data_IF_229853466208
#
_entry.id   IF_229853466208
#
_cell.length_a   1.000
_cell.length_b   1.000
_cell.length_c   1.000
_cell.angle_alpha   90.00
_cell.angle_beta   90.00
_cell.angle_gamma   90.00
#
_symmetry.space_group_name_H-M   'P 1'
#
loop_
_entity.id
_entity.type
_entity.pdbx_description
1 polymer ?
#
# COMPACT_ATOMS: atom_id res chain seq x y z
N UNK A 1 -0.08 -4.32 12.43
CA UNK A 1 -0.27 -2.92 11.87
C UNK A 1 0.14 -2.07 12.98
N UNK A 2 -1.40 -2.03 14.12
CA UNK A 2 -1.96 -1.61 15.15
C UNK A 2 -2.53 -2.58 16.07
N UNK A 3 -2.74 -2.61 17.36
CA UNK A 3 -3.12 -3.59 18.23
C UNK A 3 -4.62 -3.55 18.67
N UNK A 4 -5.66 -2.84 17.22
CA UNK A 4 -6.61 -2.94 17.01
C UNK A 4 -7.29 -3.21 15.76
N UNK A 5 -8.52 -3.17 15.18
CA UNK A 5 -8.92 -3.13 13.85
C UNK A 5 -8.89 -2.24 13.23
N UNK A 6 -8.15 -2.03 11.85
CA UNK A 6 -8.25 -0.95 11.54
C UNK A 6 -9.50 -0.18 10.50
N UNK A 7 -10.18 -1.58 9.86
CA UNK A 7 -11.32 -2.07 9.58
C UNK A 7 -12.74 -1.16 10.46
N UNK A 8 -12.78 -1.44 11.66
CA UNK A 8 -13.50 -1.27 12.56
C UNK A 8 -12.94 0.24 12.83
N UNK A 9 -12.11 1.00 12.87
CA UNK A 9 -11.79 2.31 12.80
C UNK A 9 -12.19 3.18 12.17
N UNK A 10 -11.69 2.91 11.16
CA UNK A 10 -11.84 3.72 9.71
C UNK A 10 -13.12 3.63 8.79
N UNK A 11 -14.07 2.40 9.28
CA UNK A 11 -15.32 2.61 8.37
C UNK A 11 -16.35 3.36 8.77
N UNK A 12 -16.62 3.64 10.25
CA UNK A 12 -17.44 4.50 10.64
C UNK A 12 -17.52 6.10 10.25
N UNK A 13 -16.30 6.72 9.80
CA UNK A 13 -15.80 7.95 9.47
C UNK A 13 -15.75 7.90 7.80
N UNK A 14 -16.25 6.78 6.76
CA UNK A 14 -16.47 6.75 5.36
C UNK A 14 -17.82 5.76 4.87
N UNK A 15 -18.80 5.87 5.50
CA UNK A 15 -20.07 5.33 4.40
C UNK A 15 -20.01 3.84 5.20
N UNK A 16 -19.60 3.29 6.65
CA UNK A 16 -19.26 1.77 6.68
C UNK A 16 -18.00 1.48 6.14
N UNK A 17 -17.06 1.87 5.03
CA UNK A 17 -16.23 1.34 4.03
C UNK A 17 -14.95 1.81 4.87
N UNK A 18 -13.59 1.01 4.90
CA UNK A 18 -12.25 1.79 4.81
C UNK A 18 -12.20 2.51 4.09
N UNK A 19 -11.47 3.55 4.59
CA UNK A 19 -10.69 4.51 3.64
C UNK A 19 -9.92 4.28 2.70
N UNK A 20 -8.69 2.99 2.66
CA UNK A 20 -8.13 2.46 2.22
C UNK A 20 -9.00 1.58 0.94
N UNK A 21 -10.25 0.81 0.97
CA UNK A 21 -11.05 0.16 0.32
C UNK A 21 -11.92 1.35 -0.23
N UNK A 22 -12.45 2.59 -0.51
CA UNK A 22 -12.72 3.38 -1.30
C UNK A 22 -12.67 3.67 -2.26
N UNK A 23 -12.73 2.80 -3.48
CA UNK A 23 -12.14 2.42 -4.95
C UNK A 23 -12.07 3.65 -5.70
N UNK A 24 -12.88 4.91 -5.49
CA UNK A 24 -13.09 5.89 -6.24
C UNK A 24 -11.62 7.04 -7.29
N UNK A 25 -10.36 6.52 -5.85
CA UNK A 25 -8.89 7.40 -6.22
C UNK A 25 -8.02 6.57 -5.68
N UNK A 26 -8.47 5.25 -5.13
CA UNK A 26 -7.41 4.53 -4.90
C UNK A 26 -7.81 3.06 -5.60
N UNK A 27 -7.19 2.56 -6.47
CA UNK A 27 -7.14 1.01 -7.27
C UNK A 27 -5.86 0.34 -6.27
N UNK A 28 -6.36 -0.36 -5.59
CA UNK A 28 -5.81 -2.06 -5.03
C UNK A 28 -4.67 -2.22 -6.51
N UNK A 29 -3.64 -2.48 -6.48
CA UNK A 29 -2.90 -3.40 -7.35
C UNK A 29 -2.66 -4.71 -6.51
N UNK A 30 -2.62 -5.83 -7.42
CA UNK A 30 -2.23 -7.33 -7.23
C UNK A 30 -1.02 -7.51 -7.68
N UNK A 31 0.01 -8.31 -6.99
CA UNK A 31 0.87 -9.26 -7.97
C UNK A 31 0.32 -9.70 -8.87
N UNK A 32 0.51 -9.97 -10.51
CA UNK A 32 0.19 -11.22 -10.75
C UNK A 32 -0.13 -12.60 -10.37
N UNK A 33 1.09 -12.73 -9.83
CA UNK A 33 1.34 -13.84 -8.83
C UNK A 33 0.08 -14.25 -8.00
N UNK A 34 0.10 -13.34 -6.93
CA UNK A 34 -0.83 -13.12 -5.95
C UNK A 34 -2.44 -13.26 -6.56
N UNK A 35 -2.64 -12.49 -7.73
CA UNK A 35 -3.49 -12.54 -8.18
C UNK A 35 -4.62 -13.87 -8.49
N UNK A 36 -3.51 -14.20 -9.12
CA UNK A 36 -3.73 -15.91 -9.81
C UNK A 36 -3.71 -16.76 -8.62
N UNK A 37 -3.39 -16.74 -7.46
CA UNK A 37 -3.55 -17.68 -5.89
C UNK A 37 -4.69 -17.48 -5.68
N UNK A 38 -4.93 -15.90 -5.48
CA UNK A 38 -5.95 -15.40 -4.97
C UNK A 38 -7.30 -15.79 -5.75
N UNK A 39 -7.39 -16.17 -6.71
CA UNK A 39 -8.47 -16.45 -7.36
C UNK A 39 -9.12 -17.67 -7.48
N UNK A 40 -7.52 -18.80 -7.32
CA UNK A 40 -7.98 -20.08 -6.97
C UNK A 40 -8.44 -20.23 -5.72
N UNK A 41 -8.12 -19.82 -4.64
CA UNK A 41 -9.02 -20.02 -3.08
C UNK A 41 -10.42 -19.52 -2.76
N UNK A 42 -10.93 -18.93 -3.92
CA UNK A 42 -12.54 -18.48 -4.25
C UNK A 42 -12.26 -17.26 -4.07
N UNK A 43 -13.48 -16.62 -5.44
CA UNK A 43 -13.57 -15.46 -5.85
C UNK A 43 -13.35 -14.30 -5.61
N UNK A 44 -12.13 -13.83 -5.21
CA UNK A 44 -11.91 -12.67 -4.57
C UNK A 44 -11.71 -11.58 -4.61
N UNK A 45 -10.72 -11.78 -5.61
CA UNK A 45 -10.32 -10.40 -6.33
C UNK A 45 -10.82 -10.25 -7.66
N UNK A 46 -11.80 -9.34 -8.18
CA UNK A 46 -12.19 -8.78 -9.44
C UNK A 46 -11.10 -8.05 -10.28
N UNK A 47 -11.01 -7.82 -11.13
CA UNK A 47 -10.46 -7.05 -12.03
C UNK A 47 -10.78 -5.49 -12.56
N UNK A 48 -10.47 -4.34 -11.83
CA UNK A 48 -11.00 -3.47 -11.94
C UNK A 48 -11.38 -2.75 -13.46
N UNK A 49 -12.75 -2.30 -13.98
CA UNK A 49 -13.00 -2.00 -15.30
C UNK A 49 -12.61 -1.09 -15.91
N UNK A 50 -12.13 -0.58 -17.09
CA UNK A 50 -11.60 0.63 -17.41
C UNK A 50 -12.70 1.71 -17.49
N UNK A 51 -12.66 2.10 -16.48
CA UNK A 51 -13.54 3.57 -16.83
C UNK A 51 -12.82 4.82 -17.25
N UNK A 52 -11.61 4.83 -17.32
CA UNK A 52 -11.75 6.11 -18.15
C UNK A 52 -9.83 5.96 -19.09
N UNK A 53 -9.77 6.67 -19.54
CA UNK A 53 -8.62 7.14 -20.28
C UNK A 53 -7.00 6.77 -19.23
N UNK A 54 -7.27 7.05 -18.42
CA UNK A 54 -5.99 7.53 -17.47
C UNK A 54 -5.96 5.59 -16.94
N UNK A 55 -7.22 5.31 -16.14
CA UNK A 55 -6.51 3.79 -15.64
C UNK A 55 -6.70 2.73 -16.94
N UNK A 56 -6.87 3.26 -18.55
CA UNK A 56 -6.41 2.14 -19.24
C UNK A 56 -4.99 2.24 -19.14
N UNK A 57 -4.44 3.39 -19.26
CA UNK A 57 -3.01 3.36 -19.39
C UNK A 57 -2.31 2.60 -18.06
N UNK A 58 -2.46 3.22 -16.73
CA UNK A 58 -1.96 2.83 -15.92
C UNK A 58 -1.95 1.16 -15.95
N UNK A 59 -2.96 0.73 -16.50
CA UNK A 59 -3.18 -1.10 -16.71
C UNK A 59 -2.22 -1.55 -17.63
N UNK A 60 -2.14 -0.74 -18.65
CA UNK A 60 -1.28 -0.91 -20.00
C UNK A 60 0.16 -0.86 -19.74
N UNK A 61 0.52 -0.09 -18.92
CA UNK A 61 2.07 0.12 -18.08
C UNK A 61 2.71 -0.36 -17.33
N UNK A 62 1.64 -1.64 -16.58
CA UNK A 62 1.64 -2.19 -15.65
C UNK A 62 1.21 -3.89 -15.92
N UNK A 63 0.77 -3.92 -16.61
CA UNK A 63 0.05 -5.28 -17.04
C UNK A 63 1.03 -6.42 -17.13
N UNK A 64 2.49 -6.09 -16.98
CA UNK A 64 3.13 -7.63 -17.01
C UNK A 64 3.29 -8.14 -15.58
N UNK A 65 3.10 -6.97 -14.76
CA UNK A 65 3.63 -7.73 -12.93
C UNK A 65 2.11 -7.23 -11.99
N UNK A 66 1.50 -6.15 -12.51
CA UNK A 66 0.35 -5.99 -12.07
C UNK A 66 -1.07 -6.23 -12.48
N UNK A 67 -1.83 -6.44 -11.51
CA UNK A 67 -3.21 -6.61 -12.13
C UNK A 67 -4.33 -5.50 -10.69
N UNK A 68 -4.65 -4.60 -11.71
CA UNK A 68 -5.47 -3.56 -10.62
C UNK A 68 -6.91 -4.65 -10.83
N UNK A 69 -7.51 -4.33 -8.94
CA UNK A 69 -8.24 -5.54 -8.95
C UNK A 69 -9.17 -4.65 -7.47
N UNK A 70 -10.71 -4.80 -7.47
CA UNK A 70 -10.82 -4.60 -6.37
C UNK A 70 -11.13 -5.76 -5.36
N UNK A 71 -11.63 -5.21 -4.15
CA UNK A 71 -11.56 -5.69 -2.77
C UNK A 71 -13.38 -5.65 -3.29
N UNK A 72 -13.59 -7.48 -2.62
CA UNK A 72 -15.22 -7.91 -2.82
C UNK A 72 -15.89 -7.24 -1.77
N UNK A 73 -15.56 -7.32 -0.30
CA UNK A 73 -16.16 -7.08 0.37
C UNK A 73 -15.51 -6.07 1.03
N UNK A 74 -15.35 -4.71 1.19
CA UNK A 74 -14.97 -4.03 1.64
C UNK A 74 -15.56 -3.43 2.53
N UNK A 75 -16.45 -4.05 3.14
CA UNK A 75 -17.80 -3.66 4.29
C UNK A 75 -16.88 -4.56 5.95
N UNK A 76 -16.58 -5.51 5.53
CA UNK A 76 -16.13 -6.96 6.18
C UNK A 76 -14.36 -7.09 5.55
N UNK A 77 -13.72 -5.97 6.09
CA UNK A 77 -12.28 -5.92 5.41
C UNK A 77 -11.66 -6.87 6.65
N UNK A 78 -11.49 -8.08 6.45
CA UNK A 78 -10.62 -8.73 7.27
C UNK A 78 -9.30 -9.30 6.80
N UNK A 79 -8.44 -9.44 7.40
CA UNK A 79 -6.75 -9.00 7.42
C UNK A 79 -6.44 -10.30 6.64
N UNK A 80 -6.45 -11.38 7.22
CA UNK A 80 -6.45 -12.73 6.20
C UNK A 80 -6.92 -12.95 4.67
N UNK A 81 -7.56 -11.89 4.36
CA UNK A 81 -7.85 -11.59 3.33
C UNK A 81 -7.49 -10.68 1.96
N UNK A 82 -6.58 -9.88 3.05
CA UNK A 82 -5.78 -8.37 2.30
C UNK A 82 -4.92 -9.16 1.32
N UNK A 83 -4.65 -8.05 0.08
CA UNK A 83 -3.60 -8.23 -0.95
C UNK A 83 -2.52 -7.79 0.33
N UNK A 84 -1.17 -8.34 -0.31
CA UNK A 84 0.19 -8.03 0.42
C UNK A 84 0.20 -6.29 0.14
N UNK A 85 -0.55 -4.96 -0.39
CA UNK A 85 -0.68 -4.04 -0.77
C UNK A 85 -1.27 -3.65 0.49
N UNK A 86 -2.59 -4.55 0.60
CA UNK A 86 -3.84 -4.14 1.98
C UNK A 86 -2.84 -4.33 3.11
N UNK A 87 -1.75 -5.18 3.39
CA UNK A 87 -0.99 -5.70 4.52
C UNK A 87 0.14 -4.68 4.73
N UNK A 88 0.75 -4.21 3.84
CA UNK A 88 1.51 -3.03 4.01
C UNK A 88 1.31 -1.44 4.21
N UNK A 89 -0.62 -0.93 3.79
CA UNK A 89 -0.87 0.13 3.80
C UNK A 89 -1.03 0.30 5.54
N UNK A 90 -0.69 1.68 5.93
CA UNK A 90 -0.43 2.87 5.37
C UNK A 90 0.59 3.19 5.03
N UNK A 91 1.47 2.44 5.14
CA UNK A 91 2.99 2.75 4.90
C UNK A 91 3.42 1.82 3.12
N UNK A 92 4.87 2.53 2.84
CA UNK A 92 5.37 2.02 1.58
C UNK A 92 6.80 2.26 1.98
N UNK A 93 7.88 0.82 1.57
CA UNK A 93 9.09 1.57 1.83
C UNK A 93 10.28 3.14 1.28
N UNK A 94 10.76 3.66 2.39
CA UNK A 94 12.14 4.13 1.96
C UNK A 94 13.00 3.43 1.67
N UNK A 95 13.40 3.53 0.12
CA UNK A 95 14.19 3.00 -0.14
C UNK A 95 15.73 3.81 -0.72
N UNK A 96 16.72 3.71 0.43
CA UNK A 96 18.21 4.28 -0.24
C UNK A 96 18.58 4.26 -1.70
N UNK A 97 19.57 5.07 -2.02
CA UNK A 97 19.81 5.13 -3.19
C UNK A 97 20.94 3.76 -3.63
N UNK A 98 21.21 3.12 -2.75
CA UNK A 98 22.09 1.91 -2.32
C UNK A 98 21.25 0.71 -2.11
N UNK A 99 19.66 0.87 -2.32
CA UNK A 99 19.07 -0.24 -2.38
C UNK A 99 18.84 -0.80 -0.85
N UNK A 100 19.27 -0.30 -0.02
CA UNK A 100 18.61 -0.67 1.41
C UNK A 100 17.24 -0.23 1.74
N UNK A 101 16.48 -0.43 2.52
CA UNK A 101 15.26 -0.28 3.45
C UNK A 101 15.70 0.82 4.83
N UNK A 102 15.99 1.99 5.07
CA UNK A 102 15.94 2.17 5.99
C UNK A 102 14.27 2.44 7.16
N UNK A 103 13.69 2.35 6.44
CA UNK A 103 12.78 2.16 7.37
C UNK A 103 11.03 2.36 6.16
N UNK A 104 9.78 2.55 7.05
CA UNK A 104 9.23 3.20 5.99
C UNK A 104 8.30 4.38 6.37
N UNK A 105 7.77 4.74 5.22
CA UNK A 105 6.94 6.03 5.25
C UNK A 105 5.47 5.65 4.89
N UNK A 106 4.75 7.17 5.35
CA UNK A 106 3.51 7.08 4.69
C UNK A 106 3.24 7.16 3.19
N UNK A 107 2.22 6.74 2.82
CA UNK A 107 2.10 6.29 1.45
C UNK A 107 1.23 7.74 1.14
N UNK A 108 1.68 7.98 -0.46
CA UNK A 108 0.99 9.13 -0.86
C UNK A 108 -0.30 9.19 -0.79
N UNK A 109 -0.84 7.66 -1.38
CA UNK A 109 -2.13 6.97 -1.80
C UNK A 109 -3.21 7.59 -0.67
N UNK A 110 -2.87 7.92 0.51
CA UNK A 110 -3.96 7.84 1.76
C UNK A 110 -4.65 8.85 1.50
N UNK A 111 -6.34 8.44 1.90
CA UNK A 111 -7.27 9.59 1.87
C UNK A 111 -7.18 10.92 3.01
N UNK A 112 -7.34 11.73 2.99
CA UNK A 112 -7.17 12.64 3.75
C UNK A 112 -8.99 12.41 4.60
N UNK A 113 -8.44 12.14 5.95
CA UNK A 113 -9.30 11.71 7.01
C UNK A 113 -9.38 10.40 7.43
N UNK A 114 -8.17 10.17 6.80
CA UNK A 114 -8.05 8.74 7.34
C UNK A 114 -7.51 8.20 8.29
N UNK A 115 -7.71 7.84 9.70
CA UNK A 115 -7.35 7.71 11.16
C UNK A 115 -6.08 7.03 11.20
N UNK A 116 -5.42 6.17 10.20
CA UNK A 116 -4.11 5.88 10.53
C UNK A 116 -2.60 6.79 9.35
N UNK A 117 -3.33 7.67 8.97
CA UNK A 117 -2.60 8.75 8.24
C UNK A 117 -2.31 9.92 8.74
N UNK A 118 -2.84 9.54 10.18
CA UNK A 118 -2.46 10.83 11.55
C UNK A 118 -1.19 10.44 11.65
N UNK A 119 -0.77 11.74 12.45
CA UNK A 119 0.96 11.97 12.50
C UNK A 119 1.17 11.38 13.92
N UNK A 120 0.62 10.28 14.67
CA UNK A 120 0.74 9.23 15.93
C UNK A 120 1.93 8.37 15.91
N UNK A 121 2.88 7.99 16.15
CA UNK A 121 3.84 6.71 15.85
C UNK A 121 2.83 5.71 16.68
N UNK A 122 2.65 6.60 18.12
CA UNK A 122 2.49 5.41 19.58
C UNK A 122 0.94 4.48 19.01
N UNK A 123 0.17 4.84 17.82
CA UNK A 123 -0.83 3.62 17.46
C UNK A 123 -0.41 2.41 16.70
N UNK A 124 1.00 2.48 16.16
CA UNK A 124 1.32 1.10 15.55
C UNK A 124 2.52 0.22 16.10
N UNK A 125 2.40 -0.69 15.73
CA UNK A 125 2.81 -1.99 16.70
C UNK A 125 4.57 -2.07 15.96
N UNK A 126 5.66 -2.07 16.49
CA UNK A 126 6.72 -2.39 16.58
C UNK A 126 7.23 -3.35 15.90
N UNK A 127 6.86 -4.58 16.00
CA UNK A 127 6.65 -5.63 15.34
C UNK A 127 5.87 -5.68 13.88
N UNK A 128 4.94 -5.02 13.81
CA UNK A 128 4.92 -4.89 12.78
C UNK A 128 5.38 -4.09 11.63
N UNK A 129 6.49 -3.08 12.41
CA UNK A 129 7.17 -2.36 11.66
C UNK A 129 8.26 -3.12 10.58
N UNK A 130 8.83 -4.14 11.87
CA UNK A 130 9.84 -4.47 11.60
C UNK A 130 9.33 -5.58 10.43
N UNK A 131 8.19 -6.73 10.60
CA UNK A 131 7.91 -7.38 9.47
C UNK A 131 7.66 -7.14 8.59
N UNK A 132 6.97 -5.48 8.61
CA UNK A 132 7.07 -4.52 6.69
C UNK A 132 8.42 -4.56 6.41
N UNK A 133 9.30 -4.00 6.75
CA UNK A 133 10.75 -4.10 6.75
C UNK A 133 11.23 -5.17 6.09
N UNK A 134 10.78 -6.40 6.44
CA UNK A 134 11.79 -7.86 6.33
C UNK A 134 10.72 -8.27 4.88
N UNK A 135 9.81 -7.88 5.02
CA UNK A 135 8.92 -8.54 3.46
C UNK A 135 9.39 -7.33 2.33
N UNK A 136 9.24 -6.16 3.10
CA UNK A 136 10.04 -5.09 1.41
C UNK A 136 11.21 -5.69 0.75
N UNK A 137 12.09 -6.08 1.99
CA UNK A 137 13.39 -6.37 1.62
C UNK A 137 13.73 -8.04 0.69
N UNK A 138 12.45 -8.47 1.38
CA UNK A 138 12.65 -9.81 0.73
C UNK A 138 11.66 -9.71 -0.92
N UNK A 139 10.87 -8.85 -0.50
CA UNK A 139 10.01 -8.55 -1.73
C UNK A 139 11.26 -8.04 -3.19
N UNK A 140 12.12 -7.24 -2.48
CA UNK A 140 12.86 -6.86 -3.96
C UNK A 140 14.21 -7.43 -3.96
N UNK A 141 14.42 -8.61 -3.25
CA UNK A 141 15.22 -9.77 -3.67
C UNK A 141 14.17 -10.50 -4.86
N UNK A 142 13.13 -10.84 -4.70
CA UNK A 142 12.16 -11.80 -5.49
C UNK A 142 11.70 -10.43 -6.83
N UNK A 143 11.96 -9.37 -6.91
CA UNK A 143 11.13 -8.46 -7.99
C UNK A 143 12.13 -6.99 -7.96
N UNK A 144 13.40 -7.42 -8.51
CA UNK A 144 14.55 -6.02 -8.38
C UNK A 144 14.14 -5.08 -9.57
N UNK A 145 12.95 -5.04 -10.25
CA UNK A 145 12.44 -3.79 -11.22
C UNK A 145 11.63 -2.93 -10.12
N UNK A 146 10.73 -3.89 -8.95
CA UNK A 146 10.56 -2.73 -8.01
C UNK A 146 11.01 -2.20 -6.99
N UNK A 147 12.08 -2.73 -6.60
CA UNK A 147 13.26 -1.81 -5.45
C UNK A 147 13.47 -1.02 -6.69
N UNK A 148 14.15 -0.63 -7.72
CA UNK A 148 14.57 0.03 -8.60
C UNK A 148 13.11 1.36 -8.82
N UNK A 149 11.50 1.01 -8.83
CA UNK A 149 11.20 2.07 -9.11
C UNK A 149 10.66 2.66 -7.35
N UNK A 150 11.19 1.97 -6.47
CA UNK A 150 10.70 2.29 -4.95
C UNK A 150 12.47 3.63 -4.53
N UNK A 151 13.09 3.12 -4.88
CA UNK A 151 14.44 3.94 -5.07
C UNK A 151 13.80 5.09 -5.71
N UNK A 152 13.50 5.23 -7.24
CA UNK A 152 13.39 6.30 -7.76
C UNK A 152 11.85 7.34 -6.92
N UNK A 153 11.26 6.71 -6.14
CA UNK A 153 10.33 7.35 -5.85
C UNK A 153 10.30 7.93 -4.49
N UNK A 154 11.60 7.10 -3.54
CA UNK A 154 12.05 7.78 -2.42
C UNK A 154 12.96 8.85 -2.77
N UNK A 155 13.67 9.20 -4.04
CA UNK A 155 14.41 10.27 -4.02
C UNK A 155 13.45 11.42 -5.00
N UNK A 156 12.29 10.90 -5.10
CA UNK A 156 11.41 11.92 -5.35
C UNK A 156 10.72 12.25 -4.41
N UNK A 157 10.54 11.79 -3.17
CA UNK A 157 10.04 12.34 -2.30
C UNK A 157 10.48 12.86 -1.41
N UNK A 158 11.84 12.60 -1.64
CA UNK A 158 12.70 13.46 -0.65
C UNK A 158 12.85 15.17 -1.29
N UNK A 159 13.44 14.69 -2.68
CA UNK A 159 13.19 16.42 -3.21
C UNK A 159 12.20 17.22 -3.07
N UNK A 160 11.17 16.67 -3.09
CA UNK A 160 9.59 17.12 -2.87
C UNK A 160 9.37 17.89 -1.49
N UNK A 161 9.93 16.79 -0.33
CA UNK A 161 9.60 17.38 1.15
C UNK A 161 11.09 18.45 1.34
N UNK A 162 12.27 18.18 0.46
CA UNK A 162 13.05 19.70 0.56
C UNK A 162 12.69 20.62 0.23
N UNK A 163 12.09 20.89 -0.89
CA UNK A 163 11.71 21.99 -1.86
C UNK A 163 10.18 22.41 -0.97
N UNK A 164 10.04 21.87 -0.07
CA UNK A 164 8.61 21.74 1.10
C UNK A 164 9.21 22.17 2.58
N UNK A 165 10.80 22.26 2.32
CA UNK A 165 11.44 22.59 4.06
C UNK A 165 10.83 21.83 4.77
N UNK A 166 10.65 20.54 4.95
CA UNK A 166 10.07 19.63 5.39
C UNK A 166 10.70 18.31 5.80
N UNK A 167 10.89 17.74 6.53
CA UNK A 167 12.16 16.45 7.09
C UNK A 167 10.90 15.34 7.13
N UNK A 168 11.85 14.00 6.05
CA UNK A 168 10.56 12.70 5.78
C UNK A 168 11.12 12.36 7.27
N UNK A 169 9.80 11.84 7.30
CA UNK A 169 9.72 10.32 8.95
C UNK A 169 9.56 9.70 8.61
N UNK A 170 10.98 8.62 8.76
CA UNK A 170 10.91 7.25 8.59
C UNK A 170 10.44 7.04 9.95
N UNK A 171 9.90 5.64 9.50
CA UNK A 171 9.16 4.80 11.13
C UNK A 171 10.29 3.42 10.89
N UNK A 172 11.11 3.31 11.98
CA UNK A 172 11.67 2.24 12.33
C UNK A 172 11.19 1.59 12.94
N UNK A 173 11.50 0.20 13.24
CA UNK A 173 11.39 -0.66 14.59
C UNK A 173 11.64 -0.12 16.27
#
# INVERSE_FOLDING_TARGET
MIDFDCGKLCAPKNNGIPFCCDNESIVPVLFREEFNLRRKDGKFWEKVPVRNESIRKMIEESASYYVFSMCPVPTDCRRSRRSLNCMTFPFEPHVSRSGKVPGLVYTNNGKDGCPLMKKSRRIFNPVYIANSIVFWEELFDLYPEEKELYIHESVKRERRLKRQGKKIRIFTP
#
